data_IF_014377973127
#
_entry.id   IF_014377973127
#
_cell.length_a   1.000
_cell.length_b   1.000
_cell.length_c   1.000
_cell.angle_alpha   90.00
_cell.angle_beta   90.00
_cell.angle_gamma   90.00
#
_symmetry.space_group_name_H-M   'P 1'
#
loop_
_entity.id
_entity.type
_entity.pdbx_description
1 polymer ?
#
# COMPACT_ATOMS: atom_id res chain seq x y z
N UNK A 1 18.18 -4.74 -5.40
CA UNK A 1 16.68 -4.31 -5.30
C UNK A 1 16.59 -2.94 -4.22
N UNK A 2 16.63 -1.74 -4.67
CA UNK A 2 16.59 -0.90 -3.43
C UNK A 2 15.06 -0.12 -2.99
N UNK A 3 15.07 0.09 -1.53
CA UNK A 3 13.85 0.89 -1.39
C UNK A 3 13.75 1.93 -0.69
N UNK A 4 12.95 3.15 -1.29
CA UNK A 4 12.67 3.92 0.02
C UNK A 4 11.26 3.97 0.37
N UNK A 5 11.28 4.58 2.01
CA UNK A 5 10.20 4.31 2.44
C UNK A 5 9.58 5.79 2.98
N UNK A 6 8.10 6.29 2.30
CA UNK A 6 7.93 7.40 2.90
C UNK A 6 6.38 7.53 4.17
N UNK A 7 6.46 8.39 4.48
CA UNK A 7 4.90 8.24 5.18
C UNK A 7 4.59 9.92 5.59
N UNK A 8 2.87 9.80 5.83
CA UNK A 8 2.17 10.90 6.37
C UNK A 8 1.37 10.45 7.30
N UNK A 9 1.80 10.87 8.69
CA UNK A 9 0.71 9.65 9.81
C UNK A 9 0.27 11.37 10.74
N UNK A 10 -1.19 11.07 10.64
CA UNK A 10 -2.00 12.09 11.55
C UNK A 10 -0.99 13.36 10.96
N UNK A 11 -1.00 13.65 9.31
CA UNK A 11 -0.73 15.19 9.32
C UNK A 11 1.07 15.36 9.10
N UNK A 12 1.87 14.22 9.93
CA UNK A 12 3.23 14.58 9.77
C UNK A 12 4.07 13.44 8.94
N UNK A 13 4.99 14.06 8.07
CA UNK A 13 5.64 13.86 7.17
C UNK A 13 7.13 13.26 7.06
N UNK A 14 7.58 12.06 6.51
CA UNK A 14 8.87 11.69 6.68
C UNK A 14 9.09 10.75 5.46
N UNK A 15 10.55 10.44 5.52
CA UNK A 15 11.29 9.55 4.72
C UNK A 15 12.38 8.94 5.41
N UNK A 16 12.76 7.68 5.01
CA UNK A 16 14.14 6.73 5.19
C UNK A 16 14.21 6.13 3.95
N UNK A 17 15.69 6.50 3.71
CA UNK A 17 16.30 6.02 2.51
C UNK A 17 16.42 4.55 3.08
N UNK A 18 16.78 3.27 1.90
CA UNK A 18 16.81 2.05 2.27
C UNK A 18 16.68 1.68 3.61
N UNK A 19 14.87 1.59 3.89
CA UNK A 19 14.69 1.06 5.07
C UNK A 19 14.76 -0.54 5.73
N UNK A 20 14.97 -0.81 7.01
CA UNK A 20 14.99 -2.20 6.96
C UNK A 20 13.22 -2.41 7.84
N UNK A 21 13.44 -4.07 7.41
CA UNK A 21 12.06 -4.60 7.75
C UNK A 21 11.55 -3.62 8.86
N UNK A 22 12.04 -3.24 9.82
CA UNK A 22 12.00 -2.81 11.38
C UNK A 22 11.37 -1.19 11.31
N UNK A 23 12.02 -0.63 10.01
CA UNK A 23 11.83 0.64 10.01
C UNK A 23 10.53 0.74 9.43
N UNK A 24 10.05 0.10 8.51
CA UNK A 24 8.74 -0.13 8.03
C UNK A 24 7.62 -0.74 8.43
N UNK A 25 7.61 -2.05 9.42
CA UNK A 25 6.64 -2.40 10.39
C UNK A 25 6.58 -0.95 11.86
N UNK A 26 7.26 -0.29 12.12
CA UNK A 26 7.36 0.61 13.21
C UNK A 26 6.29 1.69 12.54
N UNK A 27 6.29 1.87 11.02
CA UNK A 27 5.17 3.02 10.61
C UNK A 27 4.22 2.69 10.06
N UNK A 28 4.40 1.34 9.56
CA UNK A 28 3.10 0.32 9.41
C UNK A 28 2.41 0.35 11.04
N UNK A 29 2.73 -0.03 11.72
CA UNK A 29 1.98 -0.10 13.19
C UNK A 29 1.35 0.87 13.66
N UNK A 30 1.93 1.80 13.54
CA UNK A 30 1.91 3.65 13.76
C UNK A 30 0.40 3.46 13.15
N UNK A 31 0.07 3.32 11.45
CA UNK A 31 -0.55 3.80 10.70
C UNK A 31 -2.37 2.51 11.36
N UNK A 32 -2.22 1.82 12.28
CA UNK A 32 -3.46 0.74 12.60
C UNK A 32 -4.40 1.72 12.61
N UNK A 33 -4.73 2.61 13.69
CA UNK A 33 -5.41 3.68 14.36
C UNK A 33 -5.63 4.86 13.74
N UNK A 34 -4.77 5.50 13.07
CA UNK A 34 -4.79 6.70 12.60
C UNK A 34 -5.48 7.03 11.14
N UNK A 35 -5.31 8.23 10.49
CA UNK A 35 -5.20 8.41 9.68
C UNK A 35 -3.59 8.56 8.68
N UNK A 36 -3.26 7.89 7.35
CA UNK A 36 -2.20 8.69 6.29
C UNK A 36 -1.69 7.68 5.47
N UNK A 37 -0.53 8.31 5.03
CA UNK A 37 -0.34 6.76 3.94
C UNK A 37 1.02 6.57 4.27
N UNK A 38 1.28 5.31 3.78
CA UNK A 38 2.81 4.62 3.66
C UNK A 38 3.12 4.24 2.52
N UNK A 39 4.06 4.67 1.45
CA UNK A 39 4.70 4.38 0.18
C UNK A 39 5.94 3.67 0.16
N UNK A 40 5.55 2.26 -0.42
CA UNK A 40 7.28 2.13 -0.01
C UNK A 40 7.68 2.05 -2.18
N UNK A 41 8.85 2.93 -2.60
CA UNK A 41 9.52 3.05 -3.66
C UNK A 41 10.28 2.26 -3.98
N UNK A 42 10.70 1.49 -5.25
CA UNK A 42 11.00 0.39 -5.87
C UNK A 42 12.57 1.33 -6.61
N UNK A 43 13.68 1.44 -6.30
CA UNK A 43 14.45 2.29 -7.11
C UNK A 43 15.44 1.36 -7.99
N UNK A 44 15.51 1.68 -9.48
CA UNK A 44 16.07 0.47 -10.29
C UNK A 44 15.69 -0.42 -11.14
N UNK A 45 14.19 -0.48 -11.09
CA UNK A 45 13.59 -1.22 -11.71
C UNK A 45 13.28 -0.64 -12.64
N UNK A 46 13.17 -0.99 -14.31
CA UNK A 46 13.11 -0.55 -15.08
C UNK A 46 11.51 -0.81 -15.98
N UNK A 47 11.32 -1.89 -15.30
CA UNK A 47 9.84 -2.59 -15.44
C UNK A 47 9.42 -3.24 -14.39
N UNK A 48 7.98 -3.81 -14.72
CA UNK A 48 7.47 -4.21 -12.97
C UNK A 48 6.89 -3.54 -11.93
N UNK A 49 7.18 -4.00 -11.04
CA UNK A 49 6.31 -3.01 -9.35
C UNK A 49 7.35 -2.14 -9.55
N UNK A 50 6.92 -0.83 -9.47
CA UNK A 50 7.44 0.48 -8.75
C UNK A 50 7.24 0.89 -7.31
N UNK A 51 6.29 0.57 -6.75
CA UNK A 51 5.74 0.99 -5.61
C UNK A 51 4.60 0.30 -4.83
N UNK A 52 4.52 0.23 -3.65
CA UNK A 52 3.11 0.00 -2.60
C UNK A 52 2.70 1.00 -2.03
N UNK A 53 1.69 1.53 -1.94
CA UNK A 53 1.22 1.90 -1.35
C UNK A 53 -0.06 2.40 -0.21
N UNK A 54 -0.23 2.02 1.04
CA UNK A 54 -1.50 2.12 1.80
C UNK A 54 -1.82 3.72 2.19
N UNK A 55 -3.20 3.56 2.22
CA UNK A 55 -3.92 4.54 2.51
C UNK A 55 -5.08 4.30 3.51
N UNK A 56 -4.85 4.99 4.62
CA UNK A 56 -5.37 4.44 5.64
C UNK A 56 -6.25 5.40 6.60
N UNK A 57 -7.78 5.32 6.76
CA UNK A 57 -8.70 6.34 7.79
C UNK A 57 -9.49 5.38 8.59
N UNK A 58 -10.13 5.30 9.81
CA UNK A 58 -10.83 5.04 10.23
C UNK A 58 -10.77 3.44 10.23
N UNK A 59 -9.84 2.72 10.26
CA UNK A 59 -9.27 1.22 10.20
C UNK A 59 -10.06 0.44 9.02
N UNK A 60 -10.34 1.63 7.45
CA UNK A 60 -10.01 1.28 6.32
C UNK A 60 -8.77 1.77 5.44
N UNK A 61 -8.72 0.48 4.88
CA UNK A 61 -7.44 0.41 4.73
C UNK A 61 -7.20 0.11 2.40
N UNK A 62 -6.72 1.38 2.29
CA UNK A 62 -6.61 1.29 0.35
C UNK A 62 -4.97 0.73 0.48
N UNK A 63 -4.79 -0.50 -0.41
CA UNK A 63 -3.49 -0.82 -1.27
C UNK A 63 -3.65 -1.09 -2.79
N UNK A 64 -2.38 -0.27 -3.20
CA UNK A 64 -2.30 -0.35 -4.25
C UNK A 64 -0.85 -0.48 -4.78
N UNK A 65 -0.69 -0.92 -5.75
CA UNK A 65 0.66 -1.49 -6.29
C UNK A 65 0.64 -1.11 -7.75
N UNK A 66 1.63 0.33 -7.78
CA UNK A 66 2.12 0.56 -9.37
C UNK A 66 3.14 -0.43 -9.84
N UNK A 67 2.73 -0.74 -11.39
CA UNK A 67 3.89 -1.11 -11.95
C UNK A 67 3.73 -1.09 -13.21
N UNK A 68 5.06 -0.99 -14.42
CA UNK A 68 5.27 -0.75 -15.34
C UNK A 68 5.02 -2.23 -16.33
N UNK A 69 4.01 -2.18 -17.43
CA UNK A 69 3.90 -3.47 -18.13
C UNK A 69 3.82 -3.13 -19.46
N UNK A 70 4.82 -3.02 -20.30
CA UNK A 70 4.78 -2.99 -21.50
C UNK A 70 4.94 -1.75 -22.24
N UNK A 71 5.97 -0.60 -21.27
CA UNK A 71 5.89 0.56 -21.08
C UNK A 71 4.42 1.10 -21.05
N UNK A 72 3.44 0.76 -20.34
CA UNK A 72 2.32 1.24 -19.61
C UNK A 72 2.92 1.25 -17.91
N UNK A 73 2.24 2.19 -17.54
CA UNK A 73 2.32 2.35 -15.85
C UNK A 73 0.76 2.08 -15.86
N UNK A 74 0.70 0.57 -14.69
CA UNK A 74 -0.90 -0.18 -14.40
C UNK A 74 -0.57 -0.02 -12.66
N UNK A 75 -1.92 0.13 -12.02
CA UNK A 75 -2.33 -0.28 -10.44
C UNK A 75 -2.90 -1.39 -10.55
N UNK A 76 -2.33 -2.70 -9.61
CA UNK A 76 -3.07 -3.35 -9.11
C UNK A 76 -3.46 -2.95 -7.66
N UNK A 77 -4.49 -3.56 -6.94
CA UNK A 77 -5.31 -3.08 -5.85
C UNK A 77 -6.08 -4.45 -5.27
N UNK A 78 -6.26 -4.71 -4.45
CA UNK A 78 -7.28 -5.46 -3.73
C UNK A 78 -8.63 -5.73 -4.12
N UNK A 79 -9.22 -6.83 -4.62
CA UNK A 79 -10.65 -6.65 -4.89
C UNK A 79 -11.37 -7.95 -4.51
N UNK A 80 -13.08 -7.33 -3.64
CA UNK A 80 -13.50 -8.26 -2.98
C UNK A 80 -15.09 -8.28 -3.58
N UNK A 81 -15.19 -9.12 -4.47
CA UNK A 81 -16.34 -9.40 -5.49
C UNK A 81 -17.70 -9.37 -4.57
N UNK A 82 -17.62 -9.78 -3.31
CA UNK A 82 -18.89 -10.10 -2.51
C UNK A 82 -19.20 -8.64 -1.97
N UNK A 83 -18.82 -7.55 -2.22
CA UNK A 83 -18.36 -6.56 -1.40
C UNK A 83 -19.67 -5.46 -2.10
N UNK A 84 -20.47 -4.73 -1.27
CA UNK A 84 -21.69 -4.02 -2.08
C UNK A 84 -21.01 -2.48 -2.82
N UNK A 85 -21.40 -2.11 -3.25
CA UNK A 85 -21.81 -0.72 -4.38
C UNK A 85 -21.52 0.46 -3.65
N UNK A 86 -21.28 -0.02 -2.18
CA UNK A 86 -21.27 1.70 -1.59
C UNK A 86 -19.82 2.27 -1.55
N UNK A 87 -19.66 3.37 -1.15
CA UNK A 87 -18.22 4.17 -2.04
C UNK A 87 -18.02 4.43 0.14
N UNK A 88 -16.53 4.43 0.43
CA UNK A 88 -15.78 4.44 1.41
C UNK A 88 -14.91 6.06 1.38
N UNK A 89 -14.87 6.85 2.25
CA UNK A 89 -13.59 8.21 1.81
C UNK A 89 -12.82 7.65 2.92
N UNK A 90 -11.44 7.88 2.03
CA UNK A 90 -10.37 7.78 2.71
C UNK A 90 -9.74 8.75 2.27
N UNK A 91 -9.39 9.55 3.16
CA UNK A 91 -8.50 10.54 3.31
C UNK A 91 -9.16 11.85 1.99
N UNK A 92 -10.21 12.05 2.47
CA UNK A 92 -10.96 13.12 1.54
C UNK A 92 -11.81 12.45 0.01
N UNK A 93 -11.03 11.10 -0.61
CA UNK A 93 -11.40 10.74 -1.44
C UNK A 93 -12.23 9.37 -1.71
N UNK A 94 -13.04 9.36 -2.22
CA UNK A 94 -14.22 8.17 -2.63
C UNK A 94 -13.87 7.17 -2.87
N UNK A 95 -13.77 5.72 -2.26
CA UNK A 95 -13.24 4.55 -3.22
C UNK A 95 -14.01 3.37 -3.26
N UNK A 96 -14.58 2.72 -4.14
CA UNK A 96 -15.71 1.72 -4.13
C UNK A 96 -15.23 0.51 -2.86
N UNK A 97 -16.01 0.31 -1.94
CA UNK A 97 -16.13 -0.51 -0.82
C UNK A 97 -15.77 -1.82 -1.24
N UNK A 98 -15.67 -2.76 -2.47
CA UNK A 98 -15.08 -3.64 -3.13
C UNK A 98 -13.51 -3.18 -2.76
N UNK A 99 -12.64 -2.53 -3.01
CA UNK A 99 -11.45 -1.94 -2.73
C UNK A 99 -11.06 -2.04 -1.63
N UNK A 100 -11.83 -2.27 -0.76
CA UNK A 100 -10.98 -1.80 1.26
C UNK A 100 -11.06 -2.40 1.91
N UNK A 101 -10.09 -3.12 2.45
CA UNK A 101 -9.38 -4.10 3.12
C UNK A 101 -9.75 -3.21 4.63
N UNK A 102 -10.08 -4.26 5.59
CA UNK A 102 -10.26 -3.78 7.35
C UNK A 102 -9.65 -4.87 8.43
N UNK A 103 -9.13 -5.72 7.65
CA UNK A 103 -8.12 -6.68 8.09
C UNK A 103 -6.71 -6.37 7.98
N UNK A 104 -6.27 -5.70 9.19
CA UNK A 104 -4.73 -4.95 9.47
C UNK A 104 -3.80 -6.54 8.74
N UNK A 105 -3.87 -7.66 9.14
CA UNK A 105 -3.00 -8.57 9.01
C UNK A 105 -3.06 -9.23 7.70
N UNK A 106 -4.19 -8.72 7.20
CA UNK A 106 -4.03 -8.35 5.09
C UNK A 106 -3.23 -7.54 4.67
N UNK A 107 -3.12 -6.44 5.03
CA UNK A 107 -2.53 -5.63 4.95
C UNK A 107 -1.09 -5.31 5.41
N UNK A 108 -0.73 -5.93 6.49
CA UNK A 108 0.44 -6.41 6.84
C UNK A 108 1.50 -7.29 6.19
N UNK A 109 0.44 -8.53 5.77
CA UNK A 109 0.95 -9.83 4.90
C UNK A 109 1.11 -9.06 3.10
N UNK A 110 0.69 -8.13 3.14
CA UNK A 110 0.78 -7.78 1.51
C UNK A 110 2.07 -6.71 1.37
N UNK A 111 2.62 -5.70 2.34
CA UNK A 111 3.39 -5.16 2.48
C UNK A 111 5.12 -5.92 3.08
N UNK A 112 4.72 -6.93 3.66
CA UNK A 112 5.79 -7.66 4.08
C UNK A 112 6.24 -8.67 2.65
N UNK A 113 5.11 -9.29 1.93
CA UNK A 113 5.73 -9.71 0.50
C UNK A 113 6.19 -8.72 -0.16
N UNK A 114 5.81 -7.00 -0.57
CA UNK A 114 6.40 -6.46 -1.27
C UNK A 114 7.84 -6.04 -1.09
N UNK A 115 8.04 -5.75 0.54
CA UNK A 115 9.36 -5.44 1.22
C UNK A 115 10.51 -7.18 0.68
N UNK A 116 10.26 -7.59 0.87
CA UNK A 116 10.70 -8.99 0.97
C UNK A 116 10.89 -9.78 -0.59
N UNK A 117 10.19 -9.32 -1.66
CA UNK A 117 10.28 -10.05 -2.98
C UNK A 117 10.23 -9.02 -3.63
N UNK A 118 9.73 -7.77 -3.66
CA UNK A 118 9.65 -7.18 -5.02
C UNK A 118 8.27 -6.67 -5.79
N UNK A 119 7.19 -7.13 -5.03
CA UNK A 119 6.35 -8.10 -5.68
C UNK A 119 5.33 -8.16 -4.63
N UNK A 120 3.71 -8.39 -5.24
CA UNK A 120 2.89 -9.30 -4.32
C UNK A 120 1.75 -9.84 -5.61
N UNK A 121 1.20 -11.07 -4.99
CA UNK A 121 1.26 -12.73 -5.74
C UNK A 121 -0.09 -11.78 -6.46
N UNK A 122 -0.49 -12.33 -7.73
CA UNK A 122 -1.78 -11.66 -8.23
C UNK A 122 -2.95 -11.88 -7.34
N UNK A 123 -3.07 -13.42 -6.71
CA UNK A 123 -4.34 -13.28 -5.74
C UNK A 123 -4.58 -12.42 -4.30
N UNK A 124 -3.38 -11.59 -4.18
CA UNK A 124 -3.98 -10.65 -3.19
C UNK A 124 -4.21 -9.59 -3.97
N UNK A 125 -3.69 -9.14 -4.91
CA UNK A 125 -3.59 -7.78 -5.61
C UNK A 125 -3.65 -7.93 -7.40
N UNK A 126 -4.83 -7.88 -7.45
CA UNK A 126 -4.95 -8.44 -8.90
C UNK A 126 -4.84 -6.79 -9.97
#
# INVERSE_FOLDING_TARGET
MSFSLSWTLNGSGGNCDNPLWDDVEIKLLALRNIHGTITLDIHDNDTGPQMLQIRAEAGNYLVMLGEIVSDDYEVRAYYNKKSTAEMVCILGDYWPNNQIITDFSFVTQVISEFFHTGNVQKNLLS
#
